data_IF_653213279373
#
_entry.id   IF_653213279373
#
_cell.length_a   1.000
_cell.length_b   1.000
_cell.length_c   1.000
_cell.angle_alpha   90.00
_cell.angle_beta   90.00
_cell.angle_gamma   90.00
#
_symmetry.space_group_name_H-M   'P 1'
#
loop_
_entity.id
_entity.type
_entity.pdbx_description
1 polymer ?
#
# COMPACT_ATOMS: atom_id res chain seq x y z
N UNK A 1 3.32 39.83 -9.96
CA UNK A 1 2.91 38.52 -9.30
C UNK A 1 3.92 37.91 -9.58
N UNK A 2 5.03 37.75 -8.26
CA UNK A 2 6.23 37.30 -7.96
C UNK A 2 5.87 35.61 -7.84
N UNK A 3 6.13 34.88 -8.79
CA UNK A 3 5.75 32.88 -8.49
C UNK A 3 6.97 32.87 -7.98
N UNK A 4 7.49 32.69 -6.86
CA UNK A 4 8.50 32.38 -6.21
C UNK A 4 8.44 30.84 -6.23
N UNK A 5 9.04 30.53 -7.20
CA UNK A 5 9.30 29.04 -7.37
C UNK A 5 10.24 28.14 -6.23
N UNK A 6 9.57 28.34 -4.98
CA UNK A 6 10.46 27.69 -3.89
C UNK A 6 10.39 26.22 -3.83
N UNK A 7 11.67 25.40 -4.10
CA UNK A 7 12.10 24.02 -3.94
C UNK A 7 11.62 23.58 -2.68
N UNK A 8 10.35 22.49 -2.83
CA UNK A 8 9.66 21.94 -2.03
C UNK A 8 10.79 21.71 -1.06
N UNK A 9 10.39 21.92 0.27
CA UNK A 9 11.73 20.84 1.02
C UNK A 9 11.35 19.28 1.11
N UNK A 10 12.32 19.02 1.12
CA UNK A 10 12.47 17.60 0.85
C UNK A 10 12.00 16.78 1.95
N UNK A 11 12.18 17.06 3.05
CA UNK A 11 11.07 16.57 4.61
C UNK A 11 10.02 16.45 3.94
N UNK A 12 9.16 17.85 3.74
CA UNK A 12 7.97 18.29 3.24
C UNK A 12 7.52 16.91 2.07
N UNK A 13 8.45 17.66 1.32
CA UNK A 13 7.66 16.16 -0.22
C UNK A 13 7.78 14.55 0.16
N UNK A 14 8.97 13.85 1.37
CA UNK A 14 9.12 13.09 1.74
C UNK A 14 7.71 12.61 2.33
N UNK A 15 7.69 13.44 3.77
CA UNK A 15 6.75 12.88 4.26
C UNK A 15 5.21 13.04 3.37
N UNK A 16 4.97 13.99 2.46
CA UNK A 16 3.71 13.85 1.86
C UNK A 16 3.78 12.37 1.09
N UNK A 17 4.58 12.31 0.45
CA UNK A 17 4.52 10.60 -0.44
C UNK A 17 4.33 9.65 0.31
N UNK A 18 5.10 9.38 1.68
CA UNK A 18 4.88 8.26 2.70
C UNK A 18 3.89 8.35 3.57
N UNK A 19 3.39 9.62 3.17
CA UNK A 19 1.35 9.44 4.10
C UNK A 19 0.18 9.19 3.41
N UNK A 20 0.70 8.90 1.70
CA UNK A 20 -0.06 8.95 1.13
C UNK A 20 -0.30 6.96 0.74
N UNK A 21 0.97 6.47 1.01
CA UNK A 21 1.45 4.35 0.78
C UNK A 21 0.10 4.01 1.64
N UNK A 22 -0.13 4.20 2.60
CA UNK A 22 -1.08 3.33 3.16
C UNK A 22 -2.62 3.23 2.67
N UNK A 23 -2.64 4.63 2.27
CA UNK A 23 -3.37 4.85 0.93
C UNK A 23 -3.97 4.39 0.09
N UNK A 24 -3.28 4.66 -1.07
CA UNK A 24 -2.80 3.73 -2.13
C UNK A 24 -2.68 2.70 -2.09
N UNK A 25 -1.56 1.83 -1.37
CA UNK A 25 -2.27 0.14 -1.13
C UNK A 25 -3.26 -0.27 -0.45
N UNK A 26 -3.89 0.63 0.01
CA UNK A 26 -5.30 -0.46 0.89
C UNK A 26 -5.99 -0.54 -0.02
N UNK A 27 -6.39 0.58 -1.23
CA UNK A 27 -7.06 0.78 -2.41
C UNK A 27 -6.66 -0.11 -3.42
N UNK A 28 -5.69 -0.11 -3.27
CA UNK A 28 -5.23 -1.15 -4.36
C UNK A 28 -5.49 -2.55 -4.15
N UNK A 29 -5.10 -2.85 -2.92
CA UNK A 29 -5.70 -3.93 -2.23
C UNK A 29 -7.18 -4.34 -2.23
N UNK A 30 -8.23 -3.32 -2.34
CA UNK A 30 -9.39 -3.92 -2.11
C UNK A 30 -9.77 -3.97 -3.73
N UNK A 31 -9.33 -3.45 -4.30
CA UNK A 31 -9.62 -3.58 -5.72
C UNK A 31 -9.47 -5.11 -6.49
N UNK A 32 -7.99 -5.46 -6.23
CA UNK A 32 -7.27 -6.47 -6.45
C UNK A 32 -7.74 -7.98 -5.75
N UNK A 33 -8.52 -7.76 -4.50
CA UNK A 33 -8.57 -8.70 -3.58
C UNK A 33 -10.91 -8.23 -3.72
N UNK A 34 -11.35 -7.82 -4.65
CA UNK A 34 -12.80 -7.45 -4.10
C UNK A 34 -12.72 -7.26 -2.73
N UNK A 35 -12.55 -6.69 -1.94
CA UNK A 35 -12.54 -6.16 -1.19
C UNK A 35 -13.36 -5.24 -0.54
N UNK A 36 -14.34 -4.46 0.12
CA UNK A 36 -14.53 -3.56 0.79
C UNK A 36 -13.65 -3.15 1.76
N UNK A 37 -13.82 -1.97 2.00
CA UNK A 37 -12.79 -0.88 3.16
C UNK A 37 -13.23 -1.76 4.49
N UNK A 38 -14.30 -1.74 4.73
CA UNK A 38 -14.24 -2.70 5.81
C UNK A 38 -13.81 -4.29 6.48
N UNK A 39 -14.03 -5.03 4.84
CA UNK A 39 -13.42 -6.16 4.64
C UNK A 39 -11.43 -6.36 4.52
N UNK A 40 -11.69 -5.09 4.10
CA UNK A 40 -10.05 -4.60 4.79
C UNK A 40 -9.35 -5.23 5.92
N UNK A 41 -9.87 -4.14 6.61
CA UNK A 41 -9.50 -3.89 8.00
C UNK A 41 -10.01 -4.71 8.88
N UNK A 42 -10.89 -5.65 8.62
CA UNK A 42 -11.74 -6.78 9.64
C UNK A 42 -10.49 -8.24 8.93
N UNK A 43 -10.06 -8.09 7.52
CA UNK A 43 -8.65 -9.22 7.08
C UNK A 43 -7.64 -8.83 7.63
N UNK A 44 -6.89 -7.50 7.73
CA UNK A 44 -6.06 -6.81 8.34
C UNK A 44 -5.67 -7.83 9.74
N UNK A 45 -6.46 -7.26 10.81
CA UNK A 45 -6.96 -8.11 11.65
C UNK A 45 -6.91 -8.94 12.07
N UNK A 46 -7.24 -10.17 11.23
CA UNK A 46 -7.73 -11.36 10.93
C UNK A 46 -6.26 -12.66 11.51
N UNK A 47 -7.06 -13.45 12.51
CA UNK A 47 -6.05 -14.69 12.71
C UNK A 47 -6.75 -15.84 12.18
N UNK A 48 -5.19 -16.96 11.72
CA UNK A 48 -5.93 -18.41 11.15
C UNK A 48 -6.42 -19.12 12.37
N UNK A 49 -7.41 -19.34 11.79
CA UNK A 49 -8.37 -20.29 13.06
C UNK A 49 -8.24 -21.96 13.07
N UNK A 50 -8.22 -22.60 14.03
CA UNK A 50 -8.78 -23.44 14.63
C UNK A 50 -9.94 -24.23 14.56
N UNK A 51 -10.71 -25.50 13.72
CA UNK A 51 -11.75 -25.92 14.02
C UNK A 51 -11.68 -27.04 13.56
N UNK A 52 -12.11 -27.91 14.13
CA UNK A 52 -12.47 -29.18 14.25
C UNK A 52 -11.02 -29.80 14.27
N UNK A 53 -9.59 -29.29 14.34
CA UNK A 53 -8.42 -30.10 13.74
C UNK A 53 -7.59 -29.18 12.56
N UNK A 54 -8.57 -28.70 12.19
CA UNK A 54 -8.36 -28.02 10.84
C UNK A 54 -7.83 -26.48 10.86
N UNK A 55 -6.35 -25.98 9.84
CA UNK A 55 -6.27 -24.48 10.37
C UNK A 55 -7.49 -24.07 8.78
N UNK A 56 -7.81 -22.92 9.33
CA UNK A 56 -8.69 -21.91 8.36
C UNK A 56 -8.08 -20.47 8.32
N UNK A 57 -7.52 -20.50 7.19
CA UNK A 57 -6.46 -19.06 6.66
C UNK A 57 -7.53 -18.17 6.93
N UNK A 58 -6.93 -16.55 7.55
CA UNK A 58 -7.41 -15.38 7.64
C UNK A 58 -7.80 -14.98 5.84
N UNK A 59 -6.53 -15.32 5.37
CA UNK A 59 -6.64 -14.79 3.37
C UNK A 59 -5.93 -16.28 3.12
N UNK A 60 -7.08 -16.09 1.76
CA UNK A 60 -7.06 -17.27 1.31
C UNK A 60 -5.41 -17.21 0.48
N UNK A 61 -4.93 -17.94 -0.70
CA UNK A 61 -3.65 -18.34 -1.20
C UNK A 61 -3.40 -16.58 -2.25
N UNK A 62 -4.34 -17.11 -2.44
CA UNK A 62 -4.99 -15.99 -4.08
C UNK A 62 -4.35 -14.77 -3.19
N UNK A 63 -5.15 -14.05 -2.60
CA UNK A 63 -5.11 -12.97 -1.46
C UNK A 63 -4.17 -13.07 -1.28
N UNK A 64 -3.48 -13.36 -0.39
CA UNK A 64 -1.69 -13.74 0.06
C UNK A 64 -0.89 -13.33 -1.30
N UNK A 65 -1.35 -14.12 -2.27
CA UNK A 65 0.10 -13.52 -3.40
C UNK A 65 -0.44 -12.30 -4.31
N UNK A 66 -1.83 -12.09 -4.22
CA UNK A 66 -2.21 -10.45 -4.50
C UNK A 66 -1.68 -9.27 -3.91
N UNK A 67 -1.76 -9.50 -2.62
CA UNK A 67 -1.64 -8.73 -1.30
C UNK A 67 0.52 -7.95 -1.86
N UNK A 68 0.84 -9.16 -1.54
CA UNK A 68 2.37 -8.92 -2.09
C UNK A 68 2.78 -8.28 -3.26
N UNK A 69 2.05 -8.51 -4.73
CA UNK A 69 2.41 -7.83 -5.66
C UNK A 69 1.49 -6.39 -5.28
N UNK A 70 0.75 -6.09 -4.94
CA UNK A 70 0.16 -4.74 -4.50
C UNK A 70 1.38 -3.88 -3.93
N UNK A 71 1.87 -4.67 -2.60
CA UNK A 71 3.20 -3.89 -1.99
C UNK A 71 4.31 -3.87 -2.82
N UNK A 72 4.72 -4.79 -3.17
CA UNK A 72 6.09 -4.51 -4.17
C UNK A 72 5.40 -3.67 -5.19
N UNK A 73 4.79 -2.88 -5.61
CA UNK A 73 3.93 -2.08 -6.49
C UNK A 73 3.80 -1.32 -6.51
N UNK A 74 3.31 -0.56 -5.37
CA UNK A 74 3.13 0.32 -4.41
C UNK A 74 4.76 0.81 -3.93
N UNK A 75 5.30 0.23 -3.35
CA UNK A 75 6.82 0.53 -2.75
C UNK A 75 8.03 0.98 -3.92
N UNK A 76 7.79 -0.01 -5.49
CA UNK A 76 8.41 0.34 -6.47
C UNK A 76 8.41 2.12 -7.38
N UNK A 77 6.51 2.49 -6.92
CA UNK A 77 6.52 3.60 -7.40
C UNK A 77 6.99 4.31 -6.55
N UNK A 78 6.85 4.59 -4.95
CA UNK A 78 7.31 5.21 -3.91
C UNK A 78 8.65 5.46 -4.12
N UNK A 79 9.73 4.73 -4.29
CA UNK A 79 11.07 5.00 -4.67
C UNK A 79 11.25 5.48 -6.02
N UNK A 80 10.69 5.30 -7.08
CA UNK A 80 10.58 5.91 -8.26
C UNK A 80 9.97 7.50 -7.97
N UNK A 81 9.45 7.97 -7.34
CA UNK A 81 8.55 8.83 -7.04
C UNK A 81 9.95 10.26 -6.23
N UNK A 82 10.62 9.10 -5.07
CA UNK A 82 11.59 10.20 -4.44
C UNK A 82 12.85 9.95 -5.02
N UNK A 83 13.47 9.08 -5.89
CA UNK A 83 14.88 9.04 -6.31
C UNK A 83 14.86 9.11 -8.20
N UNK A 84 14.11 9.14 -8.69
CA UNK A 84 13.27 8.98 -10.22
C UNK A 84 13.98 10.28 -11.08
N UNK A 85 14.56 10.88 -10.83
CA UNK A 85 14.99 12.46 -11.26
C UNK A 85 16.45 12.51 -10.60
N UNK A 86 17.61 11.41 -11.49
CA UNK A 86 18.86 11.08 -11.24
C UNK A 86 19.43 11.17 -12.33
N UNK A 87 18.51 11.27 -13.91
CA UNK A 87 19.34 11.05 -15.03
C UNK A 87 18.91 12.34 -16.16
N UNK A 88 19.47 13.26 -15.50
CA UNK A 88 19.85 14.47 -16.95
C UNK A 88 21.05 15.08 -16.97
#
# INVERSE_FOLDING_TARGET
MNITNHATNVLLTLHTELSKLPVIFREQVCEECNFSTPTFYRKMRGIDRRVDGRLIPALSNAEKQKIREVGEGVTKALVASIFGDGEK
#
